data_IF_070631000051
#
_entry.id   IF_070631000051
#
_cell.length_a   1.000
_cell.length_b   1.000
_cell.length_c   1.000
_cell.angle_alpha   90.00
_cell.angle_beta   90.00
_cell.angle_gamma   90.00
#
_symmetry.space_group_name_H-M   'P 1'
#
loop_
_entity.id
_entity.type
_entity.pdbx_description
1 polymer ?
#
# COMPACT_ATOMS: atom_id res chain seq x y z
N UNK A 1 -6.26 -2.16 -15.75
CA UNK A 1 -6.69 -2.88 -14.37
C UNK A 1 -6.06 -4.46 -14.59
N UNK A 2 -5.24 -4.67 -14.01
CA UNK A 2 -4.58 -6.24 -13.94
C UNK A 2 -5.27 -7.12 -13.96
N UNK A 3 -5.28 -7.99 -14.62
CA UNK A 3 -5.66 -9.47 -14.64
C UNK A 3 -5.53 -9.94 -13.20
N UNK A 4 -6.77 -10.22 -12.71
CA UNK A 4 -6.85 -11.03 -10.85
C UNK A 4 -5.88 -9.82 -10.35
N UNK A 5 -6.64 -8.27 -9.75
CA UNK A 5 -6.08 -7.83 -9.42
C UNK A 5 -6.13 -8.48 -7.43
N UNK A 6 -5.17 -7.81 -6.73
CA UNK A 6 -4.68 -8.51 -5.68
C UNK A 6 -5.77 -6.46 -4.47
N UNK A 7 -6.25 -5.86 -4.69
CA UNK A 7 -7.12 -4.73 -4.32
C UNK A 7 -8.00 -4.53 -5.57
N UNK A 8 -9.72 -4.40 -5.28
CA UNK A 8 -10.38 -4.20 -6.45
C UNK A 8 -10.35 -2.46 -6.23
N UNK A 9 -9.82 -1.79 -5.47
CA UNK A 9 -9.19 -0.40 -5.54
C UNK A 9 -8.23 0.08 -5.67
N UNK A 10 -6.61 -0.42 -5.06
CA UNK A 10 -5.89 -0.05 -5.92
C UNK A 10 -4.97 -1.36 -6.77
N UNK A 11 -4.35 -0.56 -8.00
CA UNK A 11 -3.78 -1.33 -9.25
C UNK A 11 -2.17 -1.77 -7.91
N UNK A 12 -2.53 -2.70 -7.51
CA UNK A 12 -1.15 -3.56 -6.31
C UNK A 12 -0.75 -4.41 -6.60
N UNK A 13 0.29 -4.67 -6.74
CA UNK A 13 1.09 -5.79 -7.01
C UNK A 13 0.60 -7.28 -5.86
N UNK A 14 0.77 -7.82 -6.53
CA UNK A 14 0.22 -9.58 -6.12
C UNK A 14 1.80 -9.75 -5.42
N UNK A 15 1.19 -10.55 -3.92
CA UNK A 15 1.89 -10.80 -2.51
C UNK A 15 3.67 -11.10 -2.89
N UNK A 16 3.81 -12.33 -4.12
CA UNK A 16 4.82 -12.36 -4.89
C UNK A 16 5.67 -11.82 -5.49
N UNK A 17 5.46 -10.48 -5.60
CA UNK A 17 6.08 -9.18 -5.90
C UNK A 17 6.86 -9.16 -4.84
N UNK A 18 6.57 -8.84 -3.83
CA UNK A 18 6.77 -8.14 -2.48
C UNK A 18 7.79 -9.71 -1.34
N UNK A 19 7.86 -10.44 -1.91
CA UNK A 19 8.22 -11.85 -1.59
C UNK A 19 9.84 -11.74 -1.82
N UNK A 20 10.32 -11.00 -3.65
CA UNK A 20 11.58 -10.75 -3.91
C UNK A 20 11.96 -9.65 -2.93
N UNK A 21 11.55 -8.65 -2.57
CA UNK A 21 12.06 -7.79 -1.57
C UNK A 21 11.16 -6.26 -2.06
N UNK A 22 10.12 -6.63 -3.10
CA UNK A 22 10.57 -4.91 -4.04
C UNK A 22 9.39 -4.03 -3.36
N UNK A 23 10.42 -3.21 -2.62
CA UNK A 23 9.43 -1.75 -2.32
C UNK A 23 8.25 -1.20 -3.38
N UNK A 24 6.86 -1.08 -3.46
CA UNK A 24 6.03 -0.47 -3.94
C UNK A 24 5.42 0.91 -3.33
N UNK A 25 5.38 1.71 -4.80
CA UNK A 25 4.67 3.19 -4.20
C UNK A 25 3.57 3.26 -4.73
N UNK A 26 2.17 3.95 -4.96
CA UNK A 26 0.89 4.14 -5.35
C UNK A 26 0.26 5.56 -4.93
N UNK A 27 -0.31 6.23 -5.62
CA UNK A 27 -1.10 7.02 -5.37
C UNK A 27 -2.60 6.59 -5.90
N UNK A 28 -4.15 7.27 -5.63
CA UNK A 28 -5.52 7.52 -5.81
C UNK A 28 -6.21 8.82 -5.22
N UNK A 29 -6.16 9.20 -6.01
CA UNK A 29 -6.82 10.84 -6.14
C UNK A 29 -5.57 11.57 -5.51
N UNK A 30 -5.67 11.90 -3.98
CA UNK A 30 -4.71 12.99 -3.10
C UNK A 30 -3.95 11.83 -2.14
N UNK A 31 -4.70 10.47 -2.35
CA UNK A 31 -3.91 9.92 -0.86
C UNK A 31 -2.79 9.09 -1.82
N UNK A 32 -1.40 8.80 -1.09
CA UNK A 32 -0.16 8.59 -1.72
C UNK A 32 0.13 7.51 -0.60
N UNK A 33 0.58 6.04 -1.24
CA UNK A 33 0.79 5.18 0.03
C UNK A 33 2.54 3.92 -0.36
N UNK A 34 2.66 3.74 0.61
CA UNK A 34 4.26 3.32 0.39
C UNK A 34 4.24 2.09 1.15
N UNK A 35 4.29 1.04 0.20
CA UNK A 35 4.73 -0.26 0.80
C UNK A 35 5.89 -0.67 0.82
N UNK A 36 6.64 -1.40 2.30
CA UNK A 36 8.30 -1.86 2.30
C UNK A 36 8.24 -3.11 2.73
N UNK A 37 8.41 -4.23 1.82
CA UNK A 37 8.73 -5.62 2.42
C UNK A 37 10.30 -5.73 3.33
N UNK A 38 9.78 -6.64 4.24
CA UNK A 38 11.07 -6.54 5.61
C UNK A 38 10.65 -7.81 5.88
N UNK A 39 10.99 -8.28 7.00
CA UNK A 39 10.39 -8.55 8.44
C UNK A 39 8.95 -8.92 8.55
N UNK A 40 8.57 -7.66 8.19
CA UNK A 40 6.88 -7.42 8.61
C UNK A 40 6.79 -6.70 6.86
N UNK A 41 5.92 -6.37 6.67
CA UNK A 41 5.25 -5.50 5.82
C UNK A 41 5.53 -3.79 6.87
N UNK A 42 5.69 -2.62 6.43
CA UNK A 42 5.59 -1.20 6.86
C UNK A 42 4.66 -0.61 5.46
N UNK A 43 3.52 -0.24 5.86
CA UNK A 43 2.73 0.41 4.71
C UNK A 43 2.66 1.87 5.68
N UNK A 44 2.92 2.69 4.89
CA UNK A 44 2.63 4.02 5.16
C UNK A 44 2.12 5.15 4.13
N UNK A 45 1.04 6.05 4.54
CA UNK A 45 0.38 6.75 3.76
C UNK A 45 0.51 8.75 3.96
N UNK A 46 0.07 8.76 2.57
CA UNK A 46 0.62 10.85 3.03
C UNK A 46 -0.94 11.69 2.02
N UNK A 47 -1.45 12.65 2.23
CA UNK A 47 -1.95 12.81 1.45
C UNK A 47 -1.12 14.24 0.69
N UNK A 48 -0.37 14.23 0.01
CA UNK A 48 0.44 15.47 -0.19
C UNK A 48 0.88 15.09 -1.83
N UNK A 49 1.27 15.78 -2.69
CA UNK A 49 2.02 15.97 -3.95
C UNK A 49 3.47 15.81 -4.03
N UNK A 50 3.83 15.66 -2.76
CA UNK A 50 5.52 15.09 -2.38
C UNK A 50 5.77 13.67 -2.70
N UNK A 51 6.74 13.58 -3.12
CA UNK A 51 7.35 11.78 -2.79
C UNK A 51 7.05 11.54 -1.42
N UNK A 52 7.34 10.24 -1.20
CA UNK A 52 7.49 9.78 0.14
C UNK A 52 8.52 10.26 1.07
N UNK A 53 9.55 11.07 0.04
CA UNK A 53 11.15 11.51 0.76
C UNK A 53 10.97 12.77 1.52
N UNK A 54 9.97 13.29 1.29
CA UNK A 54 9.32 14.60 0.96
C UNK A 54 8.17 15.24 1.98
N UNK A 55 7.46 13.98 2.05
CA UNK A 55 6.21 14.16 2.20
C UNK A 55 6.56 13.66 4.12
N UNK A 56 5.35 14.29 4.65
CA UNK A 56 5.10 13.85 5.54
C UNK A 56 4.17 12.80 6.21
N UNK A 57 4.66 11.98 6.54
CA UNK A 57 3.87 10.33 6.65
C UNK A 57 2.75 10.31 7.77
N UNK A 58 1.65 10.65 7.21
CA UNK A 58 0.02 10.76 8.29
C UNK A 58 -0.03 9.59 9.44
N UNK A 59 0.18 8.52 8.41
CA UNK A 59 0.10 7.07 8.69
C UNK A 59 0.86 5.85 8.66
N UNK A 60 1.67 5.05 9.54
CA UNK A 60 1.68 3.70 9.65
C UNK A 60 1.62 2.85 10.44
N UNK A 61 1.72 1.83 9.73
CA UNK A 61 1.44 0.52 10.16
C UNK A 61 2.05 -0.67 9.64
N UNK A 62 2.24 -1.97 10.67
CA UNK A 62 2.55 -2.71 10.73
C UNK A 62 2.06 -4.18 10.29
N UNK A 63 2.36 -5.14 9.33
CA UNK A 63 1.90 -6.29 9.20
C UNK A 63 2.73 -7.47 8.84
N UNK A 64 3.03 -8.53 9.45
CA UNK A 64 3.22 -9.95 9.18
C UNK A 64 3.91 -9.88 7.42
N UNK A 65 5.04 -10.38 7.20
CA UNK A 65 5.09 -10.63 5.68
C UNK A 65 4.55 -12.36 5.48
N UNK A 66 3.82 -12.12 5.44
CA UNK A 66 2.24 -13.42 4.94
C UNK A 66 1.83 -12.99 3.92
N UNK A 67 0.61 -14.03 3.45
CA UNK A 67 -0.27 -13.56 2.70
C UNK A 67 -1.37 -13.17 3.41
N UNK A 68 -1.37 -13.55 4.37
CA UNK A 68 -2.44 -13.18 5.23
C UNK A 68 -2.58 -11.84 5.94
N UNK A 69 -0.83 -11.29 6.40
CA UNK A 69 -1.10 -10.05 6.63
C UNK A 69 -0.81 -9.03 5.74
N UNK A 70 -0.24 -9.74 4.24
CA UNK A 70 -0.53 -9.00 2.94
C UNK A 70 -1.99 -8.45 2.97
N UNK A 71 -3.24 -9.69 2.93
CA UNK A 71 -4.20 -9.25 2.99
C UNK A 71 -4.73 -8.32 3.86
N UNK A 72 -4.93 -8.19 5.19
CA UNK A 72 -5.08 -7.38 5.97
C UNK A 72 -4.54 -5.59 5.96
N UNK A 73 -3.30 -5.59 5.25
CA UNK A 73 -2.74 -4.41 5.04
C UNK A 73 -3.44 -3.67 3.47
N UNK A 74 -4.12 -4.95 3.06
CA UNK A 74 -4.99 -4.31 1.25
C UNK A 74 -5.85 -3.90 1.77
N UNK A 75 -6.64 -4.58 3.39
CA UNK A 75 -8.29 -4.31 3.36
C UNK A 75 -7.94 -3.09 4.40
N UNK A 76 -7.16 -2.43 4.97
CA UNK A 76 -6.50 -1.33 5.72
C UNK A 76 -6.40 -0.29 5.22
N UNK A 77 -5.66 -0.41 4.11
CA UNK A 77 -5.66 0.84 2.99
C UNK A 77 -6.69 1.13 2.16
N UNK A 78 -8.00 0.05 1.82
CA UNK A 78 -8.98 0.07 1.19
C UNK A 78 -9.78 0.56 2.20
N UNK A 79 -9.87 1.04 3.53
CA UNK A 79 -10.30 1.51 4.11
C UNK A 79 -10.06 3.25 3.99
N UNK A 80 -8.87 3.58 3.95
CA UNK A 80 -8.79 4.79 3.27
C UNK A 80 -9.16 5.87 2.29
N UNK A 81 -9.22 4.94 0.94
CA UNK A 81 -9.43 5.07 -0.12
C UNK A 81 -10.42 6.18 -0.03
N UNK A 82 -10.29 7.18 -0.86
CA UNK A 82 -10.72 8.62 -0.50
C UNK A 82 -12.36 8.40 -1.33
N UNK A 83 -13.29 8.09 0.02
CA UNK A 83 -15.03 7.99 -0.28
C UNK A 83 -15.76 8.92 -1.58
N UNK A 84 -14.93 9.01 -2.92
CA UNK A 84 -15.75 10.34 -4.04
C UNK A 84 -15.44 9.41 -5.52
N UNK A 85 -16.67 9.21 -6.47
CA UNK A 85 -16.18 9.35 -7.35
C UNK A 85 -16.75 10.66 -7.51
#
# INVERSE_FOLDING_TARGET
>A
MRKNPASEVYDIPQYTYFEFGNTFTGSYGKLSYKIIPGENFTVQIWHSRLCSELADIEEEQTYPMTEDGFHEMLRWLETKAPTGK
#
